data_IF_053194857049
#
_entry.id   IF_053194857049
#
_cell.length_a   1.000
_cell.length_b   1.000
_cell.length_c   1.000
_cell.angle_alpha   90.00
_cell.angle_beta   90.00
_cell.angle_gamma   90.00
#
_symmetry.space_group_name_H-M   'P 1'
#
loop_
_entity.id
_entity.type
_entity.pdbx_description
1 polymer ?
#
# COMPACT_ATOMS: atom_id res chain seq x y z
N UNK A 1 15.04 -12.05 -72.74
CA UNK A 1 13.98 -11.00 -72.25
C UNK A 1 14.36 -9.66 -72.83
N UNK A 2 13.35 -9.11 -73.53
CA UNK A 2 13.06 -8.00 -74.59
C UNK A 2 13.79 -6.50 -74.26
N UNK A 3 14.72 -5.91 -75.04
CA UNK A 3 15.02 -4.50 -74.49
C UNK A 3 14.02 -3.55 -74.21
N UNK A 4 12.90 -3.87 -74.50
CA UNK A 4 11.59 -3.22 -74.31
C UNK A 4 11.41 -3.53 -72.86
N UNK A 5 11.61 -4.23 -72.28
CA UNK A 5 11.61 -4.80 -70.70
C UNK A 5 12.41 -4.24 -69.95
N UNK A 6 14.05 -4.18 -70.13
CA UNK A 6 14.51 -3.77 -69.24
C UNK A 6 14.35 -2.02 -69.29
N UNK A 7 14.03 -1.40 -70.57
CA UNK A 7 13.83 0.13 -70.35
C UNK A 7 12.67 0.41 -69.62
N UNK A 8 11.51 -0.54 -69.51
CA UNK A 8 10.27 0.09 -68.80
C UNK A 8 10.59 -0.47 -67.32
N UNK A 9 11.30 -1.22 -66.98
CA UNK A 9 11.60 -1.64 -65.61
C UNK A 9 12.78 -0.26 -65.28
N UNK A 10 13.75 0.19 -65.74
CA UNK A 10 14.78 1.14 -65.54
C UNK A 10 14.28 2.52 -65.65
N UNK A 11 13.10 2.97 -66.01
CA UNK A 11 12.25 4.20 -66.03
C UNK A 11 11.00 3.96 -65.30
N UNK A 12 10.66 2.94 -64.83
CA UNK A 12 10.31 2.55 -63.63
C UNK A 12 10.87 2.69 -62.08
N UNK A 13 11.95 2.36 -62.15
CA UNK A 13 12.89 2.75 -60.91
C UNK A 13 12.74 4.12 -60.84
N UNK A 14 12.84 4.93 -61.67
CA UNK A 14 13.60 6.02 -61.87
C UNK A 14 12.56 7.35 -61.17
N UNK A 15 10.81 6.69 -61.10
CA UNK A 15 9.94 7.46 -60.84
C UNK A 15 9.35 7.13 -59.92
N UNK A 16 9.68 6.62 -58.69
CA UNK A 16 9.99 6.70 -57.59
C UNK A 16 10.74 6.39 -56.69
N UNK A 17 11.19 6.98 -55.26
CA UNK A 17 11.92 6.84 -53.99
C UNK A 17 11.67 5.74 -52.94
N UNK A 18 12.31 5.02 -52.61
CA UNK A 18 11.97 4.34 -51.40
C UNK A 18 12.53 4.68 -50.13
N UNK A 19 11.74 5.25 -48.81
CA UNK A 19 12.62 5.24 -47.78
C UNK A 19 12.12 4.65 -46.76
N UNK A 20 13.15 3.85 -46.00
CA UNK A 20 12.86 2.54 -45.24
C UNK A 20 13.07 3.36 -43.87
N UNK A 21 12.27 3.46 -43.00
CA UNK A 21 12.45 4.24 -41.45
C UNK A 21 12.12 2.75 -40.70
N UNK A 22 12.35 3.08 -39.08
CA UNK A 22 12.39 2.03 -38.09
C UNK A 22 11.20 3.04 -37.19
N UNK A 23 10.11 2.12 -37.33
CA UNK A 23 9.33 2.97 -36.15
C UNK A 23 9.21 1.74 -34.84
N UNK A 24 8.62 2.39 -33.87
CA UNK A 24 8.82 1.69 -32.59
C UNK A 24 7.51 1.72 -32.05
N UNK A 25 6.68 1.44 -31.01
CA UNK A 25 5.74 1.42 -30.56
C UNK A 25 6.04 0.83 -28.78
N UNK A 26 5.62 1.82 -28.12
CA UNK A 26 5.60 0.58 -26.42
C UNK A 26 4.26 -0.01 -26.65
N UNK A 27 4.43 -0.56 -25.84
CA UNK A 27 3.33 -1.63 -25.44
C UNK A 27 3.19 -2.31 -24.06
N UNK A 28 2.68 -2.91 -23.31
CA UNK A 28 2.39 -3.15 -21.93
C UNK A 28 4.08 -3.08 -21.04
N UNK A 29 3.52 -2.35 -19.93
CA UNK A 29 4.37 -2.02 -18.90
C UNK A 29 4.09 -2.78 -18.21
N UNK A 30 5.52 -3.31 -17.56
CA UNK A 30 5.22 -4.30 -16.02
C UNK A 30 6.85 -4.02 -15.47
N UNK A 31 6.55 -4.16 -13.89
CA UNK A 31 7.82 -3.89 -12.95
C UNK A 31 7.88 -5.19 -12.70
N UNK A 32 9.26 -5.75 -12.38
CA UNK A 32 9.72 -7.10 -11.76
C UNK A 32 10.32 -6.63 -10.58
N UNK A 33 10.25 -7.76 -9.54
CA UNK A 33 10.93 -7.40 -8.66
C UNK A 33 12.38 -8.42 -8.77
N UNK A 34 13.43 -7.69 -8.40
CA UNK A 34 14.46 -8.14 -8.76
C UNK A 34 15.36 -8.53 -6.81
N UNK A 35 16.06 -9.78 -6.90
CA UNK A 35 16.64 -10.47 -6.06
C UNK A 35 17.25 -9.71 -4.55
N UNK A 36 17.44 -8.58 -4.79
CA UNK A 36 18.80 -8.05 -4.06
C UNK A 36 17.64 -6.89 -3.06
N UNK A 37 17.32 -7.62 -1.67
CA UNK A 37 16.54 -6.48 -0.65
C UNK A 37 17.33 -5.77 0.30
N UNK A 38 17.11 -4.55 0.66
CA UNK A 38 17.37 -3.51 1.73
C UNK A 38 16.81 -3.41 2.67
N UNK A 39 17.15 -3.35 4.03
CA UNK A 39 16.44 -3.02 5.04
C UNK A 39 16.15 -1.86 5.15
N UNK A 40 14.64 -1.07 5.48
CA UNK A 40 14.18 -0.10 5.74
C UNK A 40 14.57 0.03 7.19
N UNK A 41 14.42 1.56 7.77
CA UNK A 41 14.45 1.58 9.37
C UNK A 41 13.40 0.72 9.85
N UNK A 42 13.29 -0.03 11.02
CA UNK A 42 12.62 -0.77 11.93
C UNK A 42 11.43 0.21 12.05
N UNK A 43 10.01 -0.29 11.77
CA UNK A 43 8.59 0.28 12.52
C UNK A 43 8.14 -0.63 13.13
N UNK A 44 6.94 -0.31 14.02
CA UNK A 44 5.94 -1.08 14.59
C UNK A 44 4.68 -1.16 13.91
N UNK A 45 3.93 -1.93 13.88
CA UNK A 45 2.72 -2.41 13.96
C UNK A 45 1.11 -3.32 14.23
N UNK A 46 0.09 -2.76 14.23
CA UNK A 46 -0.18 -2.78 15.52
C UNK A 46 -1.50 -4.37 14.39
N UNK A 47 -1.49 -5.45 15.07
CA UNK A 47 -1.56 -6.62 14.42
C UNK A 47 -2.95 -6.76 14.76
N UNK A 48 -3.67 -7.42 14.20
CA UNK A 48 -5.27 -7.80 14.41
C UNK A 48 -5.81 -8.05 15.81
N UNK A 49 -5.23 -8.62 16.55
CA UNK A 49 -5.15 -8.70 18.13
C UNK A 49 -4.88 -7.54 19.12
N UNK A 50 -4.70 -6.47 18.57
CA UNK A 50 -4.62 -5.31 19.38
C UNK A 50 -2.85 -5.33 19.53
N UNK A 51 -2.03 -6.20 19.47
CA UNK A 51 -0.64 -6.53 19.70
C UNK A 51 0.48 -5.69 18.81
N UNK A 52 1.18 -4.92 18.94
CA UNK A 52 2.01 -4.93 18.43
C UNK A 52 3.36 -5.87 17.78
N UNK A 53 3.21 -5.17 16.61
CA UNK A 53 4.81 -6.21 15.98
C UNK A 53 5.87 -5.21 14.96
N UNK A 54 7.35 -5.68 16.03
CA UNK A 54 8.02 -4.98 15.55
C UNK A 54 9.07 -5.63 14.15
N UNK A 55 8.57 -4.88 13.03
CA UNK A 55 9.60 -5.04 12.00
C UNK A 55 10.27 -3.94 10.88
N UNK A 56 11.35 -4.88 10.32
CA UNK A 56 12.03 -4.15 9.43
C UNK A 56 11.66 -4.43 8.20
N UNK A 57 11.32 -3.66 7.33
CA UNK A 57 10.37 -3.69 6.48
C UNK A 57 11.27 -3.66 4.89
N UNK A 58 11.44 -4.72 3.98
CA UNK A 58 12.51 -4.92 3.24
C UNK A 58 11.76 -4.41 1.73
N UNK A 59 13.15 -3.75 0.92
CA UNK A 59 12.56 -3.32 -0.20
C UNK A 59 13.48 -3.52 -1.46
N UNK A 60 12.98 -4.15 -2.44
CA UNK A 60 14.15 -4.69 -2.94
C UNK A 60 14.39 -3.75 -4.51
N UNK A 61 15.45 -4.00 -5.42
CA UNK A 61 15.37 -3.77 -6.42
C UNK A 61 14.34 -3.94 -7.63
N UNK A 62 14.00 -3.16 -8.38
CA UNK A 62 13.21 -3.55 -9.22
C UNK A 62 13.57 -3.15 -10.75
N UNK A 63 13.14 -3.91 -11.98
CA UNK A 63 13.02 -3.52 -13.32
C UNK A 63 11.49 -3.38 -14.04
N UNK A 64 11.86 -2.12 -14.75
CA UNK A 64 10.73 -1.88 -15.31
C UNK A 64 10.99 -2.75 -16.71
N UNK A 65 10.16 -3.50 -17.04
CA UNK A 65 10.01 -4.00 -18.51
C UNK A 65 9.36 -3.45 -19.31
N UNK A 66 9.35 -2.91 -20.41
CA UNK A 66 8.56 -2.28 -21.33
C UNK A 66 8.46 -3.32 -22.93
N UNK A 67 7.61 -3.74 -23.44
CA UNK A 67 7.62 -4.20 -24.47
C UNK A 67 7.66 -3.48 -25.63
N UNK A 68 8.88 -3.35 -26.46
CA UNK A 68 8.65 -2.44 -27.79
C UNK A 68 8.42 -3.22 -28.93
N UNK A 69 7.23 -2.96 -29.46
CA UNK A 69 7.00 -3.47 -30.76
C UNK A 69 7.83 -2.71 -31.80
N UNK A 70 8.72 -2.93 -32.65
CA UNK A 70 9.04 -2.88 -34.01
C UNK A 70 8.47 -2.65 -35.74
N UNK A 71 8.73 -1.58 -36.20
CA UNK A 71 7.99 -1.84 -37.43
C UNK A 71 9.08 -1.33 -38.28
N UNK A 72 9.29 -2.08 -39.50
CA UNK A 72 10.06 -1.64 -41.00
C UNK A 72 8.80 -0.89 -41.38
N UNK A 73 9.13 0.65 -41.72
CA UNK A 73 7.97 1.26 -42.63
C UNK A 73 8.91 1.70 -43.84
N UNK A 74 8.42 1.50 -45.07
CA UNK A 74 8.89 1.37 -46.17
C UNK A 74 7.91 2.28 -46.80
N UNK A 75 8.33 3.38 -47.30
CA UNK A 75 7.54 4.48 -47.95
C UNK A 75 7.84 4.57 -49.41
N UNK A 76 6.79 4.16 -50.39
CA UNK A 76 7.24 4.69 -51.86
C UNK A 76 6.50 6.01 -52.10
N UNK A 77 7.18 7.13 -52.64
CA UNK A 77 6.82 7.82 -52.75
C UNK A 77 6.85 8.50 -54.30
N UNK A 78 6.54 9.20 -54.81
CA UNK A 78 6.90 9.88 -56.13
C UNK A 78 8.42 10.49 -56.54
N UNK A 79 9.07 10.04 -57.31
CA UNK A 79 10.33 11.55 -57.57
C UNK A 79 9.74 12.65 -57.95
N UNK A 80 9.92 13.58 -57.07
CA UNK A 80 9.52 15.13 -57.57
C UNK A 80 10.44 15.14 -58.33
N UNK A 81 12.11 14.96 -58.81
CA UNK A 81 12.50 15.10 -60.31
C UNK A 81 11.56 14.46 -61.34
N UNK A 82 11.03 13.46 -60.89
CA UNK A 82 10.86 12.97 -62.47
C UNK A 82 9.07 14.06 -62.46
N UNK A 83 8.24 14.12 -61.52
CA UNK A 83 7.01 14.90 -61.54
C UNK A 83 7.49 16.03 -62.76
N UNK A 84 8.06 16.62 -61.81
CA UNK A 84 8.92 17.74 -62.71
C UNK A 84 8.95 17.84 -63.93
N UNK A 85 10.13 17.24 -64.09
CA UNK A 85 10.13 17.05 -65.56
C UNK A 85 8.73 16.31 -66.30
N UNK A 86 7.96 15.82 -65.94
CA UNK A 86 6.77 15.49 -66.76
C UNK A 86 5.84 16.24 -66.95
N UNK A 87 5.76 17.30 -65.97
CA UNK A 87 4.64 18.76 -65.93
C UNK A 87 5.39 19.65 -67.03
N UNK A 88 6.81 19.94 -66.99
CA UNK A 88 7.40 20.95 -67.70
C UNK A 88 7.27 20.46 -69.35
N UNK A 89 7.65 19.21 -69.36
CA UNK A 89 7.24 18.43 -70.93
C UNK A 89 5.78 17.85 -71.47
N UNK A 90 4.97 17.99 -70.45
CA UNK A 90 3.71 18.59 -70.52
C UNK A 90 3.14 19.40 -71.16
N UNK A 91 3.54 20.96 -70.52
CA UNK A 91 3.08 21.80 -70.46
C UNK A 91 3.86 22.19 -71.94
N UNK A 92 4.66 22.21 -72.43
CA UNK A 92 6.42 22.48 -73.43
C UNK A 92 5.49 21.63 -74.50
N UNK A 93 4.81 20.16 -74.18
CA UNK A 93 4.02 19.37 -75.96
C UNK A 93 2.99 20.05 -75.93
N UNK A 94 1.64 20.29 -74.56
CA UNK A 94 0.65 21.01 -75.04
C UNK A 94 0.76 22.75 -75.47
N UNK A 95 1.28 23.05 -75.63
CA UNK A 95 1.78 24.77 -75.99
C UNK A 95 2.57 24.19 -77.55
N UNK A 96 3.18 23.56 -78.01
CA UNK A 96 3.34 22.73 -79.03
C UNK A 96 2.46 22.41 -80.31
N UNK A 97 1.33 21.50 -79.37
CA UNK A 97 0.14 21.00 -80.01
C UNK A 97 -0.85 22.13 -80.45
N UNK A 98 -1.35 22.54 -79.24
CA UNK A 98 -1.65 23.60 -80.04
C UNK A 98 -1.67 24.97 -80.98
N UNK A 99 -0.22 25.42 -80.75
CA UNK A 99 -0.04 26.00 -81.66
C UNK A 99 0.16 25.37 -82.88
N UNK A 100 0.51 24.31 -83.59
CA UNK A 100 0.53 23.14 -84.54
C UNK A 100 -0.88 23.21 -84.84
N UNK A 101 -1.83 22.87 -84.13
CA UNK A 101 -3.08 22.67 -84.48
C UNK A 101 -3.58 24.31 -85.12
N UNK A 102 -3.57 25.12 -84.70
CA UNK A 102 -3.95 26.72 -84.86
C UNK A 102 -3.01 27.11 -86.52
N UNK A 103 -2.31 26.27 -87.23
CA UNK A 103 -1.63 26.42 -88.38
C UNK A 103 -2.39 25.59 -89.66
N UNK A 104 -2.13 26.53 -90.91
CA UNK A 104 -3.20 26.44 -91.89
C UNK A 104 -3.42 24.87 -92.39
N UNK A 105 -1.77 24.39 -92.03
CA UNK A 105 -2.02 23.24 -92.62
C UNK A 105 -1.55 21.77 -91.32
N UNK A 106 -2.62 21.74 -90.25
CA UNK A 106 -2.06 20.96 -88.66
C UNK A 106 -1.24 19.51 -88.82
N UNK A 107 -1.63 19.16 -89.96
CA UNK A 107 -1.06 17.59 -90.04
C UNK A 107 0.96 17.61 -90.78
N UNK A 108 1.08 18.61 -91.47
CA UNK A 108 2.58 18.76 -91.98
C UNK A 108 3.02 19.83 -90.82
N UNK A 109 2.71 20.19 -89.82
CA UNK A 109 3.74 21.23 -89.09
C UNK A 109 4.30 20.53 -87.85
N UNK A 110 5.02 20.19 -87.69
CA UNK A 110 6.65 19.92 -87.01
C UNK A 110 6.27 19.87 -85.55
N UNK A 111 5.44 21.21 -85.52
CA UNK A 111 5.08 21.33 -84.04
C UNK A 111 4.34 20.85 -83.26
N UNK A 112 3.53 20.02 -84.53
CA UNK A 112 1.90 19.27 -84.01
C UNK A 112 2.53 18.01 -83.58
N UNK A 113 3.79 17.11 -83.82
CA UNK A 113 4.63 16.27 -83.73
C UNK A 113 5.47 15.96 -82.70
N UNK A 114 6.05 17.26 -81.95
CA UNK A 114 6.69 17.20 -81.22
C UNK A 114 5.90 18.01 -79.88
N UNK A 115 4.83 18.42 -80.26
CA UNK A 115 3.78 18.35 -78.80
C UNK A 115 3.47 16.87 -78.63
N UNK A 116 2.69 16.04 -80.03
CA UNK A 116 2.56 14.76 -79.37
C UNK A 116 3.67 14.15 -78.36
N UNK A 117 5.32 14.50 -78.95
CA UNK A 117 5.89 13.59 -78.22
C UNK A 117 6.06 13.96 -76.95
N UNK A 118 6.19 15.63 -76.28
CA UNK A 118 5.70 16.04 -75.21
C UNK A 118 4.61 15.89 -74.48
N UNK A 119 3.36 15.49 -74.63
CA UNK A 119 2.25 15.24 -74.45
C UNK A 119 2.71 13.73 -74.03
N UNK A 120 3.26 13.05 -75.08
CA UNK A 120 3.24 11.27 -74.93
C UNK A 120 4.22 10.87 -73.87
N UNK A 121 5.37 11.48 -73.56
CA UNK A 121 6.64 11.88 -72.36
C UNK A 121 6.42 11.52 -71.37
N UNK A 122 5.48 13.28 -71.34
CA UNK A 122 5.19 14.08 -69.88
C UNK A 122 4.15 14.08 -69.33
N UNK A 123 2.86 13.34 -69.76
CA UNK A 123 1.60 13.06 -69.25
C UNK A 123 2.16 11.47 -68.27
N UNK A 124 2.93 10.41 -68.91
CA UNK A 124 3.50 9.50 -68.29
C UNK A 124 3.96 10.24 -67.04
N UNK A 125 5.47 10.55 -67.15
CA UNK A 125 6.13 11.59 -65.96
C UNK A 125 5.54 12.35 -65.21
N UNK A 126 4.09 12.54 -65.20
CA UNK A 126 3.21 13.79 -64.57
C UNK A 126 2.20 12.65 -63.39
N UNK A 127 1.89 12.35 -64.22
CA UNK A 127 0.69 10.59 -63.66
C UNK A 127 1.19 9.61 -62.70
N UNK A 128 2.26 8.74 -63.72
CA UNK A 128 2.70 7.63 -63.55
C UNK A 128 3.70 7.89 -62.31
N UNK A 129 4.16 8.31 -61.33
CA UNK A 129 4.68 8.40 -59.97
C UNK A 129 3.80 8.48 -59.06
N UNK A 130 2.46 8.45 -59.25
CA UNK A 130 1.21 8.64 -58.27
C UNK A 130 1.11 7.31 -58.01
N UNK A 131 0.75 6.39 -59.28
CA UNK A 131 0.84 5.44 -59.28
C UNK A 131 1.73 4.42 -59.05
N UNK A 132 1.18 3.52 -57.92
CA UNK A 132 2.29 2.39 -56.87
C UNK A 132 2.86 3.28 -55.73
N UNK A 133 2.15 4.81 -55.32
CA UNK A 133 2.67 5.37 -53.91
C UNK A 133 1.96 4.28 -52.80
N UNK A 134 2.46 3.77 -52.06
CA UNK A 134 2.45 2.75 -50.75
C UNK A 134 3.32 3.09 -49.59
N UNK A 135 2.13 3.05 -48.12
CA UNK A 135 3.29 2.66 -47.22
C UNK A 135 2.82 1.23 -46.41
N UNK A 136 3.91 0.48 -46.68
CA UNK A 136 4.01 -0.84 -46.18
C UNK A 136 4.61 -0.90 -44.62
N UNK A 137 4.39 -1.76 -44.03
CA UNK A 137 4.50 -1.89 -42.07
C UNK A 137 4.85 -3.20 -42.09
N UNK A 138 5.73 -3.66 -42.10
CA UNK A 138 6.22 -4.96 -41.84
C UNK A 138 6.44 -5.02 -40.22
N UNK A 139 5.70 -6.15 -39.53
CA UNK A 139 6.38 -6.13 -37.76
C UNK A 139 7.75 -6.67 -38.10
N UNK A 140 8.53 -6.55 -37.19
CA UNK A 140 9.71 -6.93 -36.93
C UNK A 140 10.31 -7.43 -35.69
N UNK A 141 9.01 -7.52 -34.50
CA UNK A 141 9.01 -8.24 -33.45
C UNK A 141 8.66 -7.62 -32.25
N UNK A 142 8.31 -8.19 -31.27
CA UNK A 142 8.34 -7.71 -29.61
C UNK A 142 9.69 -7.70 -29.00
N UNK A 143 10.52 -6.71 -28.67
CA UNK A 143 11.37 -6.75 -27.73
C UNK A 143 11.51 -6.55 -26.12
N UNK A 144 11.82 -6.79 -25.09
CA UNK A 144 12.06 -6.53 -24.01
C UNK A 144 13.19 -5.73 -23.88
N UNK A 145 12.82 -4.11 -23.30
CA UNK A 145 13.66 -2.90 -22.93
C UNK A 145 13.31 -3.16 -21.38
N UNK A 146 14.43 -3.22 -20.70
CA UNK A 146 14.62 -3.12 -19.41
C UNK A 146 15.15 -1.96 -18.81
N UNK A 147 14.64 -1.39 -17.88
CA UNK A 147 15.12 -0.18 -17.64
C UNK A 147 15.41 -0.37 -15.77
N UNK A 148 16.07 -0.10 -15.21
CA UNK A 148 16.29 0.22 -13.69
C UNK A 148 14.53 0.90 -13.11
N UNK A 149 13.90 0.07 -12.16
CA UNK A 149 12.89 0.65 -11.76
C UNK A 149 12.88 1.39 -10.22
N UNK A 150 11.64 1.75 -9.54
CA UNK A 150 11.75 2.52 -8.28
C UNK A 150 11.87 1.03 -7.56
N UNK A 151 12.51 1.17 -5.88
CA UNK A 151 12.82 -0.02 -5.15
C UNK A 151 11.33 -0.09 -4.55
N UNK A 152 10.40 -1.51 -4.92
CA UNK A 152 9.24 -2.39 -4.13
C UNK A 152 9.72 -3.40 -3.25
N UNK A 153 8.12 -2.73 -2.31
CA UNK A 153 8.44 -3.66 -1.53
C UNK A 153 8.52 -5.15 -1.44
N UNK A 154 8.97 -6.26 -0.69
CA UNK A 154 9.31 -7.42 -1.32
C UNK A 154 9.57 -8.66 0.12
N UNK A 155 8.54 -8.22 1.31
CA UNK A 155 8.46 -8.38 2.29
C UNK A 155 8.51 -8.02 3.55
N UNK A 156 9.00 -8.00 4.92
CA UNK A 156 9.07 -7.93 6.64
C UNK A 156 10.28 -8.62 7.00
N UNK A 157 10.95 -8.28 7.79
CA UNK A 157 11.35 -9.42 8.69
C UNK A 157 11.23 -8.56 9.86
N UNK A 158 10.85 -9.29 11.05
CA UNK A 158 11.04 -9.82 12.47
C UNK A 158 12.01 -8.74 13.17
N UNK A 159 12.25 -7.88 14.31
CA UNK A 159 13.12 -6.97 14.16
C UNK A 159 13.34 -7.90 15.63
N UNK A 160 15.24 -8.38 15.66
CA UNK A 160 15.62 -9.34 16.98
C UNK A 160 15.16 -8.61 17.88
N UNK A 161 14.84 -8.32 19.01
CA UNK A 161 14.33 -7.70 20.14
C UNK A 161 14.45 -9.25 21.20
N UNK A 162 14.32 -9.07 22.46
CA UNK A 162 14.01 -9.87 23.45
C UNK A 162 12.84 -9.27 24.40
N UNK A 163 13.04 -8.11 24.42
CA UNK A 163 12.77 -6.85 25.63
C UNK A 163 12.22 -5.44 24.60
N UNK A 164 11.12 -4.85 25.32
CA UNK A 164 10.55 -3.33 24.94
C UNK A 164 9.73 -2.62 25.78
N UNK A 165 10.45 -1.46 25.91
CA UNK A 165 9.37 -0.95 27.25
C UNK A 165 8.94 0.05 25.89
N UNK A 166 7.50 0.95 26.02
CA UNK A 166 6.73 1.80 25.35
C UNK A 166 6.43 2.88 26.35
N UNK A 167 6.42 4.09 26.01
CA UNK A 167 6.23 5.49 26.62
C UNK A 167 5.13 6.05 26.19
N UNK A 168 4.33 6.63 26.60
CA UNK A 168 2.88 7.17 26.19
C UNK A 168 2.32 8.00 26.92
N UNK A 169 1.93 9.47 27.35
CA UNK A 169 1.54 10.01 28.38
C UNK A 169 1.95 9.59 29.98
N UNK A 170 3.44 9.43 29.66
CA UNK A 170 3.79 8.95 30.58
C UNK A 170 3.43 7.64 31.75
N UNK A 171 3.16 7.26 30.85
CA UNK A 171 2.53 5.49 31.14
C UNK A 171 4.05 4.95 30.52
N UNK A 172 4.56 4.26 31.70
CA UNK A 172 5.82 2.98 31.26
C UNK A 172 5.13 1.31 30.83
N UNK A 173 5.19 1.15 29.72
CA UNK A 173 5.01 -0.61 29.36
C UNK A 173 5.91 -1.35 29.12
N UNK A 174 6.28 -2.11 29.97
CA UNK A 174 7.30 -3.07 29.83
C UNK A 174 7.12 -4.14 29.31
N UNK A 175 7.30 -5.08 28.21
CA UNK A 175 7.07 -6.60 28.06
C UNK A 175 8.67 -7.34 26.91
N UNK A 176 8.02 -8.49 27.20
CA UNK A 176 8.76 -9.58 25.97
C UNK A 176 8.12 -9.36 24.91
N UNK A 177 9.12 -9.52 24.21
CA UNK A 177 8.95 -9.59 22.28
C UNK A 177 9.15 -11.14 21.99
N UNK A 178 8.94 -11.43 21.35
CA UNK A 178 8.78 -12.79 20.55
C UNK A 178 9.98 -13.11 19.60
N UNK A 179 10.14 -13.91 19.03
CA UNK A 179 10.54 -14.57 17.75
C UNK A 179 10.50 -13.58 16.84
N UNK A 180 8.68 -13.64 16.04
CA UNK A 180 7.94 -12.95 15.25
C UNK A 180 8.28 -11.48 15.90
N UNK A 181 8.93 -10.86 16.40
CA UNK A 181 8.99 -9.54 16.62
C UNK A 181 7.72 -8.75 17.63
N UNK A 182 7.08 -9.89 18.23
CA UNK A 182 5.15 -9.21 18.59
C UNK A 182 5.75 -9.22 20.28
N UNK A 183 5.42 -7.85 20.41
CA UNK A 183 5.12 -7.61 21.91
C UNK A 183 4.25 -8.41 22.72
N UNK A 184 4.67 -8.73 24.27
CA UNK A 184 4.03 -9.70 24.76
C UNK A 184 2.53 -8.56 24.85
N UNK A 185 2.50 -7.12 25.31
CA UNK A 185 0.98 -6.13 25.79
C UNK A 185 0.50 -5.79 24.57
N UNK A 186 -0.87 -6.12 24.85
CA UNK A 186 -1.41 -4.92 23.64
C UNK A 186 -1.86 -3.71 23.76
N UNK A 187 -1.71 -3.11 22.77
CA UNK A 187 -2.35 -1.53 23.05
C UNK A 187 -3.19 -0.90 23.85
N UNK A 188 -4.85 -2.00 23.62
CA UNK A 188 -5.83 -2.25 24.73
C UNK A 188 -5.45 -2.23 25.90
N UNK A 189 -4.33 -3.00 26.41
CA UNK A 189 -4.00 -3.36 27.97
C UNK A 189 -3.93 -1.85 28.85
N UNK A 190 -3.83 -0.77 27.93
CA UNK A 190 -3.18 0.79 28.53
C UNK A 190 -4.46 2.23 27.84
N UNK A 191 -5.17 1.37 26.99
CA UNK A 191 -5.94 1.86 26.19
C UNK A 191 -7.44 1.58 26.38
N UNK A 192 -8.28 2.32 26.51
CA UNK A 192 -10.02 1.50 26.65
C UNK A 192 -10.30 1.27 25.32
N UNK A 193 -10.60 0.03 25.41
CA UNK A 193 -11.08 -0.93 23.97
C UNK A 193 -12.75 -0.24 23.69
N UNK A 194 -13.36 0.02 24.44
CA UNK A 194 -14.31 0.51 25.09
C UNK A 194 -14.90 2.03 24.28
N UNK A 195 -13.66 2.88 24.34
CA UNK A 195 -13.69 4.21 24.05
C UNK A 195 -14.38 4.26 22.61
N UNK A 196 -15.09 4.66 22.71
CA UNK A 196 -15.85 5.18 21.55
C UNK A 196 -15.14 6.08 20.32
N UNK A 197 -13.76 6.79 20.83
CA UNK A 197 -13.04 7.75 20.34
C UNK A 197 -11.69 7.15 20.76
N UNK A 198 -11.50 6.39 20.05
CA UNK A 198 -9.76 6.30 20.63
C UNK A 198 -8.35 7.45 20.61
N UNK A 199 -7.75 7.54 20.81
CA UNK A 199 -6.84 8.16 21.17
C UNK A 199 -5.88 8.00 19.83
N UNK A 200 -5.11 8.87 19.16
CA UNK A 200 -3.67 8.62 18.53
C UNK A 200 -3.04 8.04 19.35
N UNK A 201 -1.75 6.96 19.37
CA UNK A 201 -0.57 6.48 20.43
C UNK A 201 0.14 6.94 20.09
N UNK A 202 1.22 8.37 20.46
CA UNK A 202 2.39 8.93 20.10
C UNK A 202 3.30 7.78 20.52
N UNK A 203 4.26 6.52 20.18
CA UNK A 203 4.91 6.05 20.96
C UNK A 203 6.19 5.99 21.08
N UNK A 204 6.83 6.46 22.36
CA UNK A 204 8.24 6.25 22.02
C UNK A 204 8.88 4.78 22.55
N UNK A 205 9.36 4.06 22.12
CA UNK A 205 9.65 2.46 22.12
C UNK A 205 11.60 1.82 22.21
N UNK A 206 11.57 1.81 23.24
CA UNK A 206 13.30 1.44 23.32
C UNK A 206 12.80 -0.36 23.42
N UNK A 207 13.62 -0.81 21.90
CA UNK A 207 13.58 -1.99 22.20
C UNK A 207 15.22 -2.72 22.65
N UNK A 208 15.12 -3.68 23.16
CA UNK A 208 17.02 -3.98 23.65
C UNK A 208 16.86 -5.67 22.87
N UNK A 209 18.36 -5.85 22.24
CA UNK A 209 17.85 -6.76 21.65
C UNK A 209 19.69 -7.64 21.57
N UNK A 210 20.30 -8.78 21.19
CA UNK A 210 21.66 -9.01 21.15
C UNK A 210 22.38 -7.69 20.74
N UNK A 211 22.01 -6.80 19.46
CA UNK A 211 22.76 -6.13 18.43
C UNK A 211 22.89 -4.57 19.84
N UNK A 212 22.26 -4.86 20.65
CA UNK A 212 22.10 -3.51 21.44
C UNK A 212 20.77 -3.03 21.67
N UNK A 213 20.48 -1.37 21.92
CA UNK A 213 19.22 -1.09 22.24
C UNK A 213 19.24 -0.33 20.89
N UNK A 214 18.12 -0.27 20.47
CA UNK A 214 17.22 0.66 19.45
C UNK A 214 15.95 1.38 19.76
N UNK A 215 16.12 2.76 19.41
CA UNK A 215 14.94 3.18 19.35
C UNK A 215 14.10 3.61 18.38
N UNK A 216 12.87 3.31 18.69
CA UNK A 216 11.73 4.01 17.72
C UNK A 216 10.77 4.60 18.49
N UNK A 217 10.02 5.51 17.01
CA UNK A 217 9.09 6.54 17.27
C UNK A 217 8.15 6.50 16.42
N UNK A 218 7.04 5.73 17.06
CA UNK A 218 5.98 5.53 16.01
C UNK A 218 4.48 5.88 16.49
N UNK A 219 3.35 6.61 15.41
CA UNK A 219 2.50 7.07 15.69
C UNK A 219 1.54 6.09 15.17
N UNK A 220 0.56 5.79 16.19
CA UNK A 220 -0.50 4.42 15.84
C UNK A 220 -1.45 5.60 15.40
N UNK A 221 -2.49 4.94 14.19
CA UNK A 221 -3.51 5.82 14.00
C UNK A 221 -4.79 5.47 14.39
N UNK A 222 -5.97 6.52 15.26
CA UNK A 222 -6.77 5.54 16.03
C UNK A 222 -7.65 4.65 15.07
N UNK A 223 -7.83 4.54 14.06
CA UNK A 223 -8.43 4.05 13.14
C UNK A 223 -7.93 2.32 12.85
N UNK A 224 -6.80 2.28 12.79
CA UNK A 224 -5.67 1.06 12.83
C UNK A 224 -6.56 0.60 14.04
N UNK A 225 -6.30 1.25 15.48
CA UNK A 225 -6.44 0.64 16.78
C UNK A 225 -8.15 0.07 16.84
N UNK A 226 -8.79 1.10 16.11
CA UNK A 226 -10.38 0.22 15.84
C UNK A 226 -10.59 -0.62 15.19
N UNK A 227 -9.36 -0.94 14.22
CA UNK A 227 -9.87 -2.10 12.94
C UNK A 227 -9.60 -3.56 14.09
N UNK A 228 -8.36 -3.27 15.23
CA UNK A 228 -8.00 -4.12 15.84
C UNK A 228 -9.02 -4.81 17.14
N UNK A 229 -9.62 -3.96 17.22
CA UNK A 229 -10.49 -4.08 18.60
C UNK A 229 -11.35 -5.65 18.81
N UNK A 230 -12.32 -5.81 17.52
CA UNK A 230 -12.62 -6.91 17.41
C UNK A 230 -11.70 -8.45 17.32
N UNK A 231 -10.57 -7.94 16.98
CA UNK A 231 -9.55 -9.58 17.25
C UNK A 231 -9.09 -9.41 18.54
N UNK A 232 -8.90 -8.06 19.38
CA UNK A 232 -8.55 -7.68 20.80
C UNK A 232 -9.46 -8.78 21.92
N UNK A 233 -10.56 -8.78 21.73
CA UNK A 233 -11.78 -9.25 22.45
C UNK A 233 -11.69 -10.77 22.00
N UNK A 234 -11.87 -10.97 20.69
CA UNK A 234 -11.72 -12.20 20.53
C UNK A 234 -10.58 -13.15 21.00
N UNK A 235 -9.43 -12.70 20.76
CA UNK A 235 -8.42 -13.82 21.37
C UNK A 235 -8.41 -13.51 22.60
N UNK A 236 -9.26 -12.80 23.70
CA UNK A 236 -9.06 -13.14 25.17
C UNK A 236 -10.58 -13.59 25.50
N UNK A 237 -11.14 -14.09 24.47
CA UNK A 237 -12.97 -14.83 25.19
C UNK A 237 -13.67 -13.61 25.71
N UNK A 238 -13.59 -12.58 25.29
CA UNK A 238 -14.43 -11.42 25.97
C UNK A 238 -15.69 -10.85 25.25
N UNK A 239 -16.48 -10.83 26.06
CA UNK A 239 -17.68 -10.51 25.17
C UNK A 239 -17.77 -8.98 25.20
N UNK A 240 -17.96 -8.58 23.72
CA UNK A 240 -17.59 -7.08 23.25
C UNK A 240 -19.50 -6.80 23.12
N UNK A 241 -20.45 -7.85 22.50
CA UNK A 241 -21.45 -6.83 23.06
C UNK A 241 -22.14 -5.97 24.06
N UNK A 242 -22.40 -4.92 23.50
CA UNK A 242 -23.07 -4.04 24.28
C UNK A 242 -24.39 -3.64 23.50
N UNK A 243 -25.63 -3.36 24.30
CA UNK A 243 -26.69 -3.04 23.33
C UNK A 243 -26.98 -1.69 23.28
N UNK A 244 -27.75 -1.26 22.78
CA UNK A 244 -27.70 0.63 22.70
C UNK A 244 -28.77 0.79 23.84
N UNK A 245 -28.44 1.79 24.60
CA UNK A 245 -28.58 2.46 26.09
C UNK A 245 -30.12 2.61 26.53
N UNK A 246 -30.81 2.95 24.86
CA UNK A 246 -32.39 3.15 24.93
C UNK A 246 -32.76 1.65 24.80
N UNK A 247 -32.39 0.47 25.05
CA UNK A 247 -32.65 -1.22 25.05
C UNK A 247 -32.22 -1.07 26.77
N UNK A 248 -31.61 -0.94 27.20
CA UNK A 248 -31.81 -1.24 29.06
C UNK A 248 -32.61 -0.99 29.66
N UNK A 249 -34.00 -2.13 30.10
CA UNK A 249 -34.70 -1.63 31.20
C UNK A 249 -34.40 -1.67 32.79
N UNK A 250 -33.13 -1.59 32.54
CA UNK A 250 -32.62 -2.07 34.33
C UNK A 250 -31.33 -1.91 34.41
N UNK A 251 -30.65 -0.97 35.18
CA UNK A 251 -29.19 -0.80 35.09
C UNK A 251 -28.76 -1.94 36.23
N UNK A 252 -27.36 -2.27 36.34
CA UNK A 252 -26.30 -3.05 36.93
C UNK A 252 -25.65 -2.29 37.96
N UNK A 253 -25.80 -3.21 39.47
CA UNK A 253 -25.28 -2.81 40.37
C UNK A 253 -24.30 -3.40 40.74
N UNK A 254 -23.15 -2.98 41.22
CA UNK A 254 -21.81 -4.05 41.68
C UNK A 254 -21.32 -3.23 43.24
N UNK A 255 -21.30 -4.78 43.81
CA UNK A 255 -20.29 -4.81 45.29
C UNK A 255 -18.91 -4.71 45.24
N UNK A 256 -18.74 -3.95 46.11
CA UNK A 256 -17.10 -3.82 46.37
C UNK A 256 -16.57 -5.43 46.71
N UNK A 257 -15.84 -6.80 46.13
CA UNK A 257 -15.18 -7.36 47.39
C UNK A 257 -13.74 -6.99 47.86
N UNK A 258 -13.27 -7.99 48.28
CA UNK A 258 -11.84 -7.63 48.59
C UNK A 258 -10.71 -8.28 47.04
N UNK A 259 -9.76 -6.93 46.87
CA UNK A 259 -8.74 -7.32 45.75
C UNK A 259 -7.76 -8.38 46.27
N UNK A 260 -7.76 -9.40 45.67
CA UNK A 260 -6.75 -10.22 45.41
C UNK A 260 -5.17 -9.30 44.80
N UNK A 261 -4.28 -9.27 45.11
CA UNK A 261 -3.01 -9.03 44.53
C UNK A 261 -1.92 -9.73 45.33
N UNK A 262 -1.60 -10.37 44.50
CA UNK A 262 0.07 -11.80 44.37
C UNK A 262 0.93 -11.20 43.61
N UNK A 263 1.90 -10.70 44.36
CA UNK A 263 3.09 -10.18 43.52
C UNK A 263 3.79 -11.74 43.17
N UNK A 264 4.16 -12.02 42.33
CA UNK A 264 4.92 -13.03 41.56
C UNK A 264 6.30 -12.44 40.98
N UNK A 265 7.24 -13.39 40.45
CA UNK A 265 8.49 -12.85 39.83
C UNK A 265 8.23 -11.92 38.77
N UNK A 266 8.36 -10.79 38.63
CA UNK A 266 8.04 -10.42 37.01
C UNK A 266 6.85 -9.80 36.68
N UNK A 267 5.67 -10.26 37.38
CA UNK A 267 4.36 -10.20 37.14
C UNK A 267 3.43 -9.75 38.45
N UNK A 268 2.52 -9.33 38.75
CA UNK A 268 1.58 -8.64 39.55
C UNK A 268 0.18 -8.84 39.10
N UNK A 269 -0.55 -10.70 40.09
CA UNK A 269 -2.03 -10.76 39.32
C UNK A 269 -2.18 -10.18 40.38
N UNK A 270 -3.73 -9.46 39.76
CA UNK A 270 -4.99 -8.69 40.32
C UNK A 270 -6.18 -9.81 40.12
N UNK A 271 -6.59 -10.38 40.86
CA UNK A 271 -7.90 -11.27 41.15
C UNK A 271 -8.88 -10.08 41.74
N UNK A 272 -10.20 -9.70 41.02
CA UNK A 272 -11.10 -8.61 41.59
C UNK A 272 -12.71 -9.58 41.75
N UNK A 273 -13.18 -10.03 43.27
CA UNK A 273 -14.42 -10.45 42.60
C UNK A 273 -15.11 -9.25 42.28
N UNK A 274 -15.84 -9.97 41.78
CA UNK A 274 -17.26 -8.78 41.38
C UNK A 274 -18.23 -9.42 41.57
N UNK A 275 -19.82 -9.34 42.17
CA UNK A 275 -20.88 -9.44 41.99
C UNK A 275 -21.88 -8.52 41.41
N UNK A 276 -22.82 -8.55 40.05
CA UNK A 276 -23.86 -7.96 39.78
C UNK A 276 -24.72 -8.26 40.88
N UNK A 277 -25.27 -7.17 41.68
CA UNK A 277 -26.51 -7.32 42.76
C UNK A 277 -27.84 -6.60 42.40
N UNK A 278 -27.36 -5.86 41.21
CA UNK A 278 -28.40 -5.23 40.46
C UNK A 278 -29.04 -5.77 39.94
N UNK A 279 -30.39 -5.51 38.78
CA UNK A 279 -31.57 -6.30 38.71
C UNK A 279 -30.70 -6.06 36.73
N UNK A 280 -30.20 -5.61 36.72
CA UNK A 280 -29.97 -5.57 34.88
C UNK A 280 -28.25 -5.85 35.05
N UNK A 281 -28.59 -6.47 34.05
CA UNK A 281 -26.72 -7.02 33.41
C UNK A 281 -26.02 -5.99 33.19
N UNK A 282 -24.51 -6.69 33.16
CA UNK A 282 -23.39 -5.54 32.80
C UNK A 282 -22.83 -5.33 31.76
N UNK A 283 -22.71 -4.79 31.04
CA UNK A 283 -21.65 -4.44 29.38
C UNK A 283 -20.64 -4.37 29.09
N UNK A 284 -19.52 -4.64 28.48
CA UNK A 284 -18.16 -3.86 28.57
C UNK A 284 -17.79 -3.22 30.08
N UNK A 285 -17.57 -4.90 30.39
CA UNK A 285 -17.32 -4.32 31.83
C UNK A 285 -16.06 -4.48 31.77
N UNK A 286 -15.35 -3.31 32.70
CA UNK A 286 -13.95 -3.12 32.87
C UNK A 286 -13.44 -2.68 33.89
N UNK A 287 -12.01 -2.87 34.59
CA UNK A 287 -11.61 -1.89 35.49
C UNK A 287 -10.07 -1.06 35.11
N UNK A 288 -10.07 0.01 35.59
CA UNK A 288 -8.91 0.80 35.73
C UNK A 288 -8.13 0.91 36.94
N UNK A 289 -6.74 0.39 36.36
CA UNK A 289 -5.67 0.65 37.69
C UNK A 289 -5.69 1.66 38.12
N UNK A 290 -5.51 2.05 39.52
CA UNK A 290 -5.56 3.11 40.18
C UNK A 290 -4.24 2.70 41.28
N UNK A 291 -3.03 3.77 40.79
CA UNK A 291 -1.65 3.23 41.67
C UNK A 291 -0.86 4.66 41.47
N UNK A 292 0.31 4.54 42.26
CA UNK A 292 1.50 5.34 42.42
C UNK A 292 2.79 4.87 41.39
N UNK A 293 2.49 3.85 41.18
CA UNK A 293 3.77 3.26 40.25
C UNK A 293 2.92 3.46 38.73
N UNK A 294 4.04 4.35 38.07
CA UNK A 294 3.49 4.68 36.36
C UNK A 294 3.75 3.43 35.34
N UNK A 295 3.74 2.04 35.93
CA UNK A 295 3.70 1.30 34.88
C UNK A 295 2.24 -0.07 35.08
N UNK A 296 1.58 0.67 36.73
CA UNK A 296 0.06 0.32 36.48
C UNK A 296 -0.60 1.10 36.46
N UNK A 297 -0.56 2.63 36.93
CA UNK A 297 -1.71 2.93 36.61
C UNK A 297 -2.15 3.71 35.45
N UNK A 298 -3.64 3.23 35.07
CA UNK A 298 -3.68 3.62 33.68
C UNK A 298 -4.15 2.25 33.01
N UNK A 299 -3.51 0.99 33.67
CA UNK A 299 -3.97 -0.12 33.00
C UNK A 299 -5.46 -0.99 33.05
N UNK A 300 -5.79 -1.40 31.67
CA UNK A 300 -7.16 -1.82 31.46
C UNK A 300 -6.94 -3.25 31.61
N UNK A 301 -8.00 -3.70 32.59
CA UNK A 301 -8.23 -5.16 32.52
C UNK A 301 -10.10 -5.14 32.08
N UNK A 302 -10.35 -6.64 31.40
CA UNK A 302 -11.49 -6.52 30.85
C UNK A 302 -12.11 -7.93 31.14
N UNK A 303 -13.74 -7.63 31.45
CA UNK A 303 -15.04 -8.98 31.67
C UNK A 303 -15.26 -9.08 30.23
N UNK A 304 -15.90 -8.02 30.24
CA UNK A 304 -16.87 -8.19 28.94
C UNK A 304 -18.77 -7.77 29.27
N UNK A 305 -18.44 -9.14 29.89
CA UNK A 305 -20.47 -8.87 30.60
C UNK A 305 -20.45 -10.19 31.51
N UNK A 306 -21.06 -9.27 32.63
CA UNK A 306 -22.05 -9.90 33.78
C UNK A 306 -23.56 -9.98 34.00
N UNK A 307 -24.07 -11.07 34.08
CA UNK A 307 -25.28 -11.59 33.86
C UNK A 307 -25.92 -10.70 35.47
N UNK A 308 -26.98 -10.19 35.45
CA UNK A 308 -27.86 -10.11 36.80
C UNK A 308 -27.73 -11.31 37.92
N UNK A 309 -27.88 -10.74 39.23
CA UNK A 309 -27.42 -11.92 39.91
C UNK A 309 -26.24 -12.84 40.01
N UNK A 310 -25.45 -12.87 38.92
CA UNK A 310 -24.06 -13.26 38.65
C UNK A 310 -22.87 -12.73 39.71
N UNK A 311 -22.29 -13.77 39.46
CA UNK A 311 -20.74 -13.47 40.49
C UNK A 311 -19.43 -13.93 39.15
N UNK A 312 -18.49 -13.25 39.45
CA UNK A 312 -17.17 -13.48 38.25
C UNK A 312 -15.98 -13.12 38.80
N UNK A 313 -15.00 -13.53 38.94
CA UNK A 313 -13.76 -12.68 38.61
C UNK A 313 -13.09 -12.12 38.02
N UNK A 314 -12.54 -11.24 37.43
CA UNK A 314 -11.61 -10.50 36.87
C UNK A 314 -10.22 -10.34 37.06
N UNK A 315 -9.96 -11.22 36.25
CA UNK A 315 -8.10 -11.43 36.54
C UNK A 315 -7.58 -10.97 35.63
N UNK A 316 -6.23 -10.57 35.63
CA UNK A 316 -5.19 -9.85 35.06
C UNK A 316 -3.96 -10.39 35.78
N UNK A 317 -3.02 -11.19 34.60
CA UNK A 317 -1.61 -10.77 34.87
C UNK A 317 -0.84 -9.65 33.95
N UNK A 318 -0.45 -8.90 34.80
CA UNK A 318 0.27 -7.92 34.74
C UNK A 318 1.92 -7.72 34.68
N UNK A 319 2.62 -7.90 33.20
CA UNK A 319 3.80 -7.92 33.26
C UNK A 319 4.54 -6.70 34.06
N UNK A 320 5.66 -6.75 34.77
CA UNK A 320 6.25 -5.77 35.79
C UNK A 320 7.99 -5.93 35.40
N UNK A 321 8.04 -4.43 35.23
CA UNK A 321 9.83 -4.15 35.29
C UNK A 321 10.30 -4.70 36.72
N UNK A 322 12.02 -4.91 36.40
CA UNK A 322 12.47 -5.17 38.26
C UNK A 322 12.40 -3.39 38.87
N UNK A 323 12.11 -2.74 38.21
CA UNK A 323 12.01 -1.76 39.52
C UNK A 323 10.34 -1.46 39.53
N UNK A 324 9.70 -1.60 38.41
CA UNK A 324 8.27 -1.99 39.18
C UNK A 324 7.98 -2.70 40.39
N UNK A 325 8.64 -3.90 39.87
CA UNK A 325 8.81 -5.08 41.13
C UNK A 325 8.82 -4.50 42.38
N UNK A 326 9.92 -4.28 42.08
CA UNK A 326 10.64 -3.35 43.38
C UNK A 326 10.06 -2.51 44.31
N UNK A 327 9.13 -1.35 43.70
CA UNK A 327 8.19 -0.29 43.76
C UNK A 327 6.87 -1.37 44.75
N UNK A 328 6.38 -2.30 44.40
CA UNK A 328 5.54 -2.86 44.13
C UNK A 328 5.75 -3.68 45.85
N UNK A 329 6.51 -4.64 45.63
CA UNK A 329 7.23 -4.93 47.01
C UNK A 329 7.51 -3.97 47.87
N UNK A 330 7.47 -2.98 48.15
CA UNK A 330 7.15 -2.05 49.19
C UNK A 330 6.19 -1.99 50.46
N UNK A 331 6.44 -1.52 51.45
CA UNK A 331 5.26 -2.13 52.28
C UNK A 331 4.68 -0.71 52.51
N UNK A 332 3.20 -1.08 52.55
CA UNK A 332 2.04 -0.53 51.88
C UNK A 332 1.82 0.15 50.92
N UNK A 333 2.03 -0.61 49.45
CA UNK A 333 1.82 -0.43 48.52
C UNK A 333 0.48 -0.66 47.96
N UNK A 334 -0.20 0.42 47.91
CA UNK A 334 -1.49 0.57 47.40
C UNK A 334 -2.01 0.10 45.74
N UNK A 335 -3.24 -0.28 45.71
CA UNK A 335 -3.37 -0.50 44.40
C UNK A 335 -5.26 -0.60 44.32
N UNK A 336 -5.83 0.00 43.52
CA UNK A 336 -7.33 0.45 43.38
C UNK A 336 -7.72 0.26 41.86
N UNK A 337 -8.39 -0.93 41.68
CA UNK A 337 -9.43 -1.00 40.34
C UNK A 337 -10.84 -0.10 40.89
N UNK A 338 -10.98 0.28 39.80
CA UNK A 338 -12.27 1.29 39.44
C UNK A 338 -12.91 0.67 38.02
N UNK A 339 -13.91 0.09 38.59
CA UNK A 339 -15.18 -0.58 37.66
C UNK A 339 -15.65 0.09 36.96
N UNK A 340 -16.46 0.01 35.29
CA UNK A 340 -17.00 0.84 34.79
C UNK A 340 -17.24 -0.06 33.67
N UNK A 341 -19.14 0.34 33.58
CA UNK A 341 -19.63 -0.33 32.60
C UNK A 341 -19.56 0.56 31.25
N UNK A 342 -19.51 -0.12 29.83
CA UNK A 342 -19.63 0.19 28.59
C UNK A 342 -20.13 1.79 28.32
N UNK A 343 -21.72 1.74 29.27
CA UNK A 343 -22.25 2.48 28.89
C UNK A 343 -21.97 3.95 29.76
N UNK A 344 -21.10 3.75 31.10
CA UNK A 344 -21.12 4.99 32.35
C UNK A 344 -21.74 4.91 32.91
N UNK A 345 -23.12 3.78 32.89
CA UNK A 345 -24.52 4.17 33.75
C UNK A 345 -24.45 3.68 35.19
N UNK A 346 -23.34 2.45 35.11
CA UNK A 346 -23.14 2.37 36.56
C UNK A 346 -21.94 1.89 36.40
N UNK A 347 -21.31 1.95 38.11
CA UNK A 347 -21.55 2.20 39.33
C UNK A 347 -21.32 3.97 38.82
N UNK A 348 -22.51 5.11 39.54
CA UNK A 348 -22.48 6.72 39.28
C UNK A 348 -20.83 6.85 40.19
N UNK A 349 -20.83 5.70 41.10
CA UNK A 349 -19.17 6.29 41.55
C UNK A 349 -18.59 4.82 41.24
N UNK A 350 -17.14 5.37 40.88
CA UNK A 350 -16.38 4.09 40.51
C UNK A 350 -15.87 3.25 41.95
N UNK A 351 -16.47 1.99 41.64
CA UNK A 351 -16.85 1.06 42.81
C UNK A 351 -14.76 0.96 43.12
N UNK A 352 -14.17 1.33 44.29
CA UNK A 352 -13.13 1.33 44.46
C UNK A 352 -12.00 -0.22 45.04
N UNK A 353 -11.52 -0.50 45.05
CA UNK A 353 -11.24 -1.63 45.54
C UNK A 353 -9.70 -1.66 45.68
N UNK A 354 -9.26 -1.99 47.54
CA UNK A 354 -7.75 -1.73 47.98
C UNK A 354 -7.54 -3.19 47.61
N UNK A 355 -6.00 -3.41 47.97
CA UNK A 355 -5.41 -4.58 48.19
C UNK A 355 -3.99 -4.21 48.62
N UNK A 356 -3.38 -5.36 49.26
CA UNK A 356 -2.26 -4.72 49.81
C UNK A 356 -1.76 -5.88 49.44
N UNK A 357 -0.25 -6.00 48.79
CA UNK A 357 0.28 -6.44 48.29
C UNK A 357 0.67 -8.03 48.66
N UNK A 358 0.41 -9.15 48.42
CA UNK A 358 1.25 -10.40 49.47
C UNK A 358 1.79 -10.92 48.33
N UNK A 359 3.17 -11.01 49.19
CA UNK A 359 4.59 -11.63 48.65
C UNK A 359 3.84 -13.68 48.92
N UNK A 360 3.69 -13.58 47.95
CA UNK A 360 3.99 -15.52 47.78
C UNK A 360 5.74 -15.84 48.28
N UNK A 361 5.93 -16.44 49.23
CA UNK A 361 7.16 -16.52 49.42
C UNK A 361 8.17 -17.07 48.35
N UNK A 362 9.56 -16.51 48.70
CA UNK A 362 11.19 -17.11 47.59
C UNK A 362 10.72 -18.23 47.46
#
# INVERSE_FOLDING_TARGET
>A
MSRRVLAVTLAAAACHVSVRSQDTRNGETRTVAGTVASARPPTAQVEPDGRLRFVTPLTCTSVVETDVAGFDVEQVRPNAAAVVVGVVATALGAVAAVRGLSTDEPAGSPLTYVGAAGLAVGLPLTIGPFIGTRTARHPTGTQVVSRPGPAVPCGERAVAARHAVLLWNGLHVEGAVDDDGRFSVAAFDFVDAFEPRLPPLDLAIDLTGPDGKLRLDHIVDPSVLAGARAGFFAARGIDAAIPPVQTLEKLPQFEPGRLGVVLAPGRLRLALPLANVGPGPGFGLRAVVASSNPELDGRVVYLGHLPAGASAELIADIPLSPEAERAVAGAGFMIALLVRDAHGLAPSTPVRFRGVVLRTGS
#
